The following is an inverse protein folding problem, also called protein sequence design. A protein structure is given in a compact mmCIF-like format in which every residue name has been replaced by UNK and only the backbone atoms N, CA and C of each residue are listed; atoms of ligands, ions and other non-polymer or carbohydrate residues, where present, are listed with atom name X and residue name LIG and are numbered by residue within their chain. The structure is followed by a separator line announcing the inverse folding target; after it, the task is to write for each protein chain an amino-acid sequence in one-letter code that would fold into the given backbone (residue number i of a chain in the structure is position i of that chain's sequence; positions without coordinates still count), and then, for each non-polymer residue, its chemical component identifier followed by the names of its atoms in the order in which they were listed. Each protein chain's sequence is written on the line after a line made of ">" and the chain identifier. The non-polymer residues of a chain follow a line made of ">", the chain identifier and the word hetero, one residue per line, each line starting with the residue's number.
data_IF_524366397180
#
_entry.id   IF_524366397180
#
_cell.length_a   1.000
_cell.length_b   1.000
_cell.length_c   1.000
_cell.angle_alpha   90.00
_cell.angle_beta   90.00
_cell.angle_gamma   90.00
#
_symmetry.space_group_name_H-M   'P 1'
#
loop_
_entity.id
_entity.type
_entity.pdbx_description
1 polymer ?
#
# COMPACT_ATOMS: atom_id res chain seq x y z
N UNK A 1 -14.69 22.50 -5.64
CA UNK A 1 -15.71 21.59 -4.99
C UNK A 1 -14.40 21.54 -3.28
N UNK A 2 -14.51 22.07 -1.91
CA UNK A 2 -14.10 22.15 -0.90
C UNK A 2 -15.08 20.69 -0.43
N UNK A 3 -14.24 19.63 0.06
CA UNK A 3 -14.99 18.56 0.50
C UNK A 3 -14.49 19.12 2.28
N UNK A 4 -16.13 18.53 2.75
CA UNK A 4 -16.08 18.66 4.29
C UNK A 4 -14.54 17.48 4.44
N UNK A 5 -13.87 18.00 5.39
CA UNK A 5 -13.05 16.95 6.72
C UNK A 5 -14.65 17.03 7.78
N UNK A 6 -14.87 15.71 7.49
CA UNK A 6 -15.28 15.18 8.84
C UNK A 6 -13.96 14.36 9.18
N UNK A 7 -14.09 15.17 10.60
CA UNK A 7 -13.17 14.25 11.81
C UNK A 7 -13.74 12.90 11.80
N UNK A 8 -13.21 12.09 11.24
CA UNK A 8 -13.40 10.69 11.16
C UNK A 8 -11.90 10.17 11.56
N UNK A 9 -11.95 10.10 13.24
CA UNK A 9 -10.76 9.35 14.08
C UNK A 9 -10.26 8.18 13.04
N UNK A 10 -9.08 8.17 12.32
CA UNK A 10 -8.57 7.54 11.69
C UNK A 10 -7.63 6.43 12.76
N UNK A 11 -8.37 5.00 12.42
CA UNK A 11 -7.98 4.03 12.92
C UNK A 11 -7.09 2.79 12.11
N UNK A 12 -6.24 2.70 12.76
CA UNK A 12 -5.54 1.63 12.35
C UNK A 12 -6.09 0.18 11.62
N UNK A 13 -6.39 -0.42 10.53
CA UNK A 13 -7.04 -1.53 9.77
C UNK A 13 -7.09 -2.49 10.16
N UNK A 14 -7.83 -3.53 11.14
CA UNK A 14 -8.04 -4.22 11.85
C UNK A 14 -8.08 -5.70 10.48
N UNK A 15 -8.16 -5.40 9.30
CA UNK A 15 -8.06 -6.13 8.25
C UNK A 15 -7.17 -5.29 6.94
N UNK A 16 -6.43 -6.24 6.45
CA UNK A 16 -5.16 -5.58 5.37
C UNK A 16 -5.37 -6.17 4.23
N UNK A 17 -6.55 -7.14 3.73
CA UNK A 17 -7.44 -7.36 2.90
C UNK A 17 -8.58 -6.34 2.29
N UNK A 18 -8.04 -6.02 1.23
CA UNK A 18 -9.30 -5.07 0.59
C UNK A 18 -9.86 -5.78 -0.79
N UNK A 19 -11.12 -5.35 -0.63
CA UNK A 19 -11.18 -5.54 -2.90
C UNK A 19 -11.58 -4.13 -2.80
N UNK A 20 -11.06 -3.80 -4.19
CA UNK A 20 -11.05 -2.92 -4.57
C UNK A 20 -11.97 -2.99 -6.36
N UNK A 21 -12.87 -2.78 -6.49
CA UNK A 21 -13.94 -2.94 -7.73
C UNK A 21 -14.14 -4.81 -8.15
N UNK A 22 -13.00 -5.16 -8.95
CA UNK A 22 -12.84 -6.65 -9.85
C UNK A 22 -11.83 -7.77 -8.96
N UNK A 23 -10.64 -6.38 -7.70
CA UNK A 23 -9.55 -7.25 -7.56
C UNK A 23 -9.67 -7.34 -6.19
N UNK A 24 -9.06 -8.08 -5.18
CA UNK A 24 -9.01 -8.26 -4.57
C UNK A 24 -6.65 -7.77 -3.91
N UNK A 25 -6.23 -6.61 -2.95
CA UNK A 25 -5.05 -6.71 -2.77
C UNK A 25 -5.36 -6.95 -1.16
N UNK A 26 -3.50 -7.93 -0.95
CA UNK A 26 -3.57 -7.84 0.58
C UNK A 26 -2.58 -7.17 0.93
N UNK A 27 -2.00 -6.89 1.81
CA UNK A 27 -0.73 -5.58 2.79
C UNK A 27 -0.08 -6.58 3.66
N UNK A 28 1.08 -7.38 3.15
CA UNK A 28 1.47 -8.00 4.26
C UNK A 28 2.95 -7.52 4.84
N UNK A 29 3.04 -7.10 5.70
CA UNK A 29 3.91 -6.94 6.52
C UNK A 29 4.30 -7.41 7.96
N UNK A 30 5.91 -6.89 8.23
CA UNK A 30 6.08 -7.95 9.50
C UNK A 30 5.10 -6.22 10.71
N UNK A 31 5.54 -6.67 12.42
CA UNK A 31 5.33 -5.48 12.51
C UNK A 31 6.21 -4.14 12.14
N UNK A 32 5.48 -3.39 12.69
CA UNK A 32 5.88 -2.19 11.72
C UNK A 32 6.46 -1.36 13.19
N UNK A 33 8.32 -1.19 12.89
CA UNK A 33 8.62 -0.54 14.13
C UNK A 33 9.57 0.53 13.90
N UNK A 34 9.38 2.07 14.71
CA UNK A 34 10.69 2.90 14.46
C UNK A 34 12.14 2.33 13.75
N UNK A 35 12.48 3.42 12.60
CA UNK A 35 13.94 3.24 12.19
C UNK A 35 14.58 1.47 11.77
N UNK A 36 12.93 0.80 11.75
CA UNK A 36 13.72 -0.82 11.80
C UNK A 36 12.91 -0.62 9.55
N UNK A 37 13.97 -1.12 9.18
CA UNK A 37 13.77 -1.79 7.45
C UNK A 37 12.27 -2.50 7.24
N UNK A 38 11.81 -1.92 6.58
CA UNK A 38 10.21 -2.56 6.77
C UNK A 38 10.19 -3.58 5.36
N UNK A 39 9.90 -4.31 5.28
CA UNK A 39 9.22 -4.71 3.99
C UNK A 39 7.68 -4.97 3.49
N UNK A 40 7.16 -4.30 2.74
CA UNK A 40 5.37 -4.27 2.00
C UNK A 40 5.33 -5.05 1.37
N UNK A 41 4.64 -5.94 1.49
CA UNK A 41 4.12 -6.67 0.19
C UNK A 41 2.33 -6.38 0.17
N UNK A 42 2.04 -6.29 -1.23
CA UNK A 42 1.16 -6.03 -1.94
C UNK A 42 1.06 -7.70 -2.66
N UNK A 43 -0.01 -8.39 -2.39
CA UNK A 43 -0.66 -9.72 -2.95
C UNK A 43 -1.47 -9.10 -3.54
N UNK A 44 -1.88 -9.80 -5.03
CA UNK A 44 -2.54 -9.23 -5.78
C UNK A 44 -3.79 -10.02 -6.16
N UNK A 45 -4.67 -10.45 -6.39
CA UNK A 45 -5.80 -11.79 -6.93
C UNK A 45 -6.90 -10.77 -7.71
N UNK A 46 -7.38 -11.67 -8.93
CA UNK A 46 -8.95 -11.25 -9.10
C UNK A 46 -10.12 -11.61 -8.55
N UNK A 47 -11.12 -11.05 -8.61
CA UNK A 47 -12.21 -11.77 -8.24
C UNK A 47 -12.80 -12.77 -8.01
N UNK A 48 -11.85 -13.74 -8.48
CA UNK A 48 -12.49 -15.11 -8.43
C UNK A 48 -11.49 -15.97 -7.63
N UNK A 49 -10.21 -14.71 -6.75
CA UNK A 49 -9.36 -15.61 -6.06
C UNK A 49 -7.86 -16.04 -7.03
N UNK A 50 -7.92 -15.70 -8.54
CA UNK A 50 -6.47 -16.03 -9.03
C UNK A 50 -5.38 -15.25 -8.46
N UNK A 51 -4.39 -15.34 -8.95
CA UNK A 51 -3.34 -14.59 -8.85
C UNK A 51 -3.07 -13.78 -9.78
N UNK A 52 -2.67 -12.42 -10.12
CA UNK A 52 -2.49 -11.50 -11.08
C UNK A 52 -1.31 -11.40 -11.14
N UNK A 53 -0.65 -11.69 -11.88
CA UNK A 53 0.83 -12.12 -12.54
C UNK A 53 1.11 -11.59 -14.16
N UNK A 54 0.38 -10.47 -14.30
CA UNK A 54 0.29 -9.78 -15.72
C UNK A 54 0.16 -8.04 -14.97
N UNK A 55 0.64 -7.64 -14.26
CA UNK A 55 0.82 -6.11 -13.92
C UNK A 55 1.21 -5.20 -14.80
N UNK A 56 0.59 -4.66 -14.87
CA UNK A 56 1.21 -3.25 -16.61
C UNK A 56 1.89 -2.17 -15.54
N UNK A 57 3.19 -1.70 -16.28
CA UNK A 57 3.89 -0.59 -15.42
C UNK A 57 2.86 0.51 -15.42
N UNK A 58 3.29 1.27 -14.27
CA UNK A 58 3.12 1.90 -13.89
C UNK A 58 4.02 2.71 -12.80
N UNK A 59 3.81 4.36 -13.01
CA UNK A 59 4.94 5.16 -12.79
C UNK A 59 6.19 4.47 -12.67
N UNK A 60 6.92 4.10 -13.91
CA UNK A 60 7.95 2.89 -13.64
C UNK A 60 8.76 1.19 -12.97
N UNK A 61 7.34 0.83 -12.98
CA UNK A 61 7.53 -0.48 -11.92
C UNK A 61 6.13 -0.85 -11.87
N UNK A 62 5.87 -2.06 -10.89
CA UNK A 62 4.51 -2.91 -11.56
C UNK A 62 3.67 -2.42 -10.60
N UNK A 63 3.82 -0.98 -9.74
CA UNK A 63 3.10 -0.30 -9.12
C UNK A 63 3.40 0.85 -8.30
N UNK A 64 2.97 1.75 -7.39
CA UNK A 64 3.31 2.99 -7.09
C UNK A 64 2.80 3.16 -5.39
N UNK A 65 3.59 3.20 -4.68
CA UNK A 65 3.26 3.15 -3.40
C UNK A 65 3.49 4.71 -2.64
N UNK A 66 2.46 4.83 -2.10
CA UNK A 66 2.48 6.32 -0.99
C UNK A 66 2.40 6.28 0.24
N UNK A 67 2.99 6.82 1.17
CA UNK A 67 2.90 6.46 2.72
C UNK A 67 3.33 7.99 3.16
N UNK A 68 1.86 8.50 3.72
CA UNK A 68 1.73 9.72 4.23
C UNK A 68 1.35 9.20 5.90
N UNK A 69 2.16 10.31 7.02
CA UNK A 69 1.51 10.06 8.76
C UNK A 69 0.36 11.01 8.74
N UNK A 70 -0.40 10.17 10.03
CA UNK A 70 -1.86 11.00 10.05
C UNK A 70 -1.94 12.71 10.50
N UNK A 71 -0.70 13.04 10.96
CA UNK A 71 -0.20 14.62 10.75
C UNK A 71 -0.01 15.25 9.74
N UNK A 72 0.33 14.54 8.71
CA UNK A 72 1.18 14.71 7.29
C UNK A 72 2.49 15.46 7.38
N UNK A 73 3.12 15.27 8.38
CA UNK A 73 4.70 15.70 8.67
C UNK A 73 5.16 14.59 7.55
N UNK A 74 4.74 13.23 7.68
CA UNK A 74 6.29 12.49 7.27
C UNK A 74 5.69 12.35 6.12
N UNK A 75 6.20 12.39 5.26
CA UNK A 75 6.39 11.47 3.62
C UNK A 75 6.68 10.90 2.99
N UNK A 76 6.97 9.07 3.14
CA UNK A 76 7.88 8.45 3.33
C UNK A 76 8.23 8.25 1.37
N UNK A 77 9.52 8.38 1.11
CA UNK A 77 10.02 7.69 -0.33
C UNK A 77 9.81 6.11 -0.16
N UNK A 78 9.49 5.06 -0.72
CA UNK A 78 9.15 3.69 -0.85
C UNK A 78 10.33 3.05 -2.41
N UNK A 79 10.54 2.72 -2.13
CA UNK A 79 11.64 1.84 -3.23
C UNK A 79 10.64 0.02 -3.44
N UNK A 80 10.46 0.13 -4.92
CA UNK A 80 10.29 -1.67 -5.42
C UNK A 80 11.74 -2.17 -5.48
N UNK A 81 11.27 -3.26 -4.86
CA UNK A 81 12.40 -4.15 -4.02
C UNK A 81 13.00 -5.37 -5.76
N UNK A 82 11.79 -5.14 -6.89
CA UNK A 82 12.00 -5.76 -7.84
C UNK A 82 11.01 -4.45 -9.33
N UNK A 83 11.96 -4.37 -9.72
CA UNK A 83 11.38 -3.41 -10.95
C UNK A 83 10.48 -4.09 -12.12
N UNK A 84 10.86 -5.52 -12.12
CA UNK A 84 10.74 -6.25 -13.22
C UNK A 84 9.43 -7.33 -13.01
N UNK A 85 9.19 -7.04 -12.11
CA UNK A 85 8.00 -7.88 -11.32
C UNK A 85 6.46 -7.23 -12.37
N UNK A 86 5.82 -8.75 -12.02
CA UNK A 86 4.55 -8.46 -12.63
C UNK A 86 3.46 -9.07 -11.87
N UNK A 87 3.69 -9.53 -10.56
CA UNK A 87 2.96 -9.90 -9.45
C UNK A 87 3.11 -11.74 -9.39
N UNK A 88 2.34 -12.10 -8.66
CA UNK A 88 1.19 -11.59 -7.45
C UNK A 88 1.83 -10.94 -6.63
N UNK A 89 2.92 -10.83 -6.37
CA UNK A 89 3.41 -9.98 -4.91
C UNK A 89 4.49 -9.19 -5.27
N UNK A 90 4.46 -7.46 -5.11
CA UNK A 90 4.64 -6.71 -5.83
C UNK A 90 5.36 -6.02 -4.21
N UNK A 91 6.73 -6.19 -3.88
CA UNK A 91 7.30 -6.02 -2.66
C UNK A 91 8.02 -4.54 -3.20
N UNK A 92 7.93 -3.79 -1.94
CA UNK A 92 8.53 -2.10 -1.45
C UNK A 92 9.75 -2.58 -0.14
N UNK A 93 10.48 -1.47 -0.19
CA UNK A 93 11.12 -1.35 1.00
C UNK A 93 11.00 0.16 2.06
N UNK A 94 10.75 -0.07 2.87
CA UNK A 94 10.87 1.65 4.01
C UNK A 94 11.29 1.14 5.08
N UNK A 95 11.24 2.58 5.84
CA UNK A 95 11.51 2.76 7.04
C UNK A 95 10.70 4.06 7.88
N UNK A 96 10.11 3.98 8.88
CA UNK A 96 9.15 4.61 9.59
C UNK A 96 9.86 5.44 10.86
N UNK A 97 9.98 6.85 10.17
CA UNK A 97 10.88 7.93 11.26
C UNK A 97 10.19 7.71 12.91
N UNK A 98 9.31 7.59 12.37
CA UNK A 98 8.31 7.67 14.26
C UNK A 98 7.13 6.72 14.19
N UNK A 99 6.90 6.75 15.32
CA UNK A 99 5.54 5.83 15.59
C UNK A 99 4.32 6.95 15.56
N UNK A 100 2.99 6.33 15.11
CA UNK A 100 2.04 6.64 15.50
C UNK A 100 0.96 5.75 13.91
N UNK A 101 0.34 6.49 13.39
CA UNK A 101 -0.42 5.94 12.86
C UNK A 101 0.05 6.57 11.19
N UNK A 102 0.16 5.80 9.52
CA UNK A 102 0.37 5.75 8.54
C UNK A 102 -0.23 5.03 7.50
N UNK A 103 -0.68 6.51 6.58
CA UNK A 103 -2.27 5.73 5.56
C UNK A 103 -0.91 5.65 4.23
N UNK A 104 -1.16 4.27 3.95
CA UNK A 104 -0.18 3.55 2.85
C UNK A 104 -1.55 3.61 1.43
N UNK A 105 -1.11 4.08 0.49
CA UNK A 105 -1.49 4.01 -0.80
C UNK A 105 -0.89 3.13 -1.50
N UNK A 106 -1.70 2.16 -2.11
CA UNK A 106 -0.97 1.20 -3.29
C UNK A 106 -1.82 1.32 -4.80
N UNK A 107 -1.01 1.60 -5.85
CA UNK A 107 -1.79 1.72 -6.77
C UNK A 107 -1.26 0.34 -7.84
N UNK A 108 -1.78 -0.14 -8.63
CA UNK A 108 -1.32 -1.04 -9.37
C UNK A 108 -2.17 -1.04 -10.52
N UNK A 109 -1.54 -1.32 -11.84
CA UNK A 109 -2.47 -0.80 -13.42
C UNK A 109 -2.33 -2.60 -13.64
N UNK A 110 -3.94 -3.20 -14.19
CA UNK A 110 -3.79 -4.29 -14.20
C UNK A 110 -5.25 -4.34 -15.44
N UNK A 111 -5.03 -5.14 -16.67
CA UNK A 111 -6.11 -4.62 -17.83
C UNK A 111 -6.49 -3.26 -17.80
N UNK A 112 -5.58 -2.54 -18.08
CA UNK A 112 -5.62 -1.23 -18.35
C UNK A 112 -6.17 -0.21 -17.42
N UNK A 113 -6.87 -0.84 -16.36
CA UNK A 113 -7.02 0.19 -15.33
C UNK A 113 -6.29 0.50 -14.16
N UNK A 114 -6.70 1.15 -13.57
CA UNK A 114 -5.79 1.75 -12.39
C UNK A 114 -6.56 1.37 -10.75
N UNK A 115 -5.77 0.21 -10.16
CA UNK A 115 -6.58 0.04 -8.51
C UNK A 115 -6.18 1.10 -7.79
N UNK A 116 -6.46 1.62 -7.20
CA UNK A 116 -5.51 2.19 -5.57
C UNK A 116 -6.42 1.43 -4.04
N UNK A 117 -5.66 1.13 -3.34
CA UNK A 117 -6.42 0.83 -2.10
C UNK A 117 -5.61 1.55 -1.34
N UNK A 118 -6.34 2.13 -0.54
CA UNK A 118 -5.74 2.38 0.96
C UNK A 118 -5.78 1.64 2.15
N UNK A 119 -4.60 1.60 2.89
CA UNK A 119 -4.18 1.06 4.19
C UNK A 119 -4.05 1.97 5.68
N UNK A 120 -4.41 1.63 6.80
CA UNK A 120 -3.62 2.46 8.15
C UNK A 120 -3.33 1.85 8.83
N UNK A 121 -2.08 1.97 9.14
CA UNK A 121 -1.18 0.82 10.04
C UNK A 121 -0.72 1.57 11.26
N UNK A 122 -0.45 1.28 12.42
CA UNK A 122 0.64 1.53 13.65
C UNK A 122 1.62 1.05 13.82
N UNK A 123 2.51 2.55 13.85
CA UNK A 123 4.47 1.97 13.61
C UNK A 123 4.26 2.43 15.15
N UNK A 124 4.38 1.20 15.80
CA UNK A 124 4.72 1.05 17.54
C UNK A 124 6.58 1.64 17.11
N UNK A 125 6.74 1.90 18.98
CA UNK A 125 8.54 2.25 19.19
C UNK A 125 9.48 0.58 18.97
#
# INVERSE_FOLDING_TARGET
>A
MTGAESDEEIDADKVLKKRVDDIEIELIHPEAKVNEHLKLIFALSDGDGSPITELEPYLGSAGHVVIVSEDMEEFLHVHPADENTKGPKVEYMTSFPRQGLYKIWGQFKYKGKLYTVPFVIEVQE
#
